data_IF_883464256544
#
_entry.id   IF_883464256544
#
_cell.length_a   1.000
_cell.length_b   1.000
_cell.length_c   1.000
_cell.angle_alpha   90.00
_cell.angle_beta   90.00
_cell.angle_gamma   90.00
#
_symmetry.space_group_name_H-M   'P 1'
#
loop_
_entity.id
_entity.type
_entity.pdbx_description
1 polymer ?
#
# COMPACT_ATOMS: atom_id res chain seq x y z
N UNK A 1 -38.16 -1.55 -46.91
CA UNK A 1 -36.77 -1.85 -45.90
C UNK A 1 -37.26 -0.80 -44.82
N UNK A 2 -37.68 -1.72 -43.61
CA UNK A 2 -38.05 -0.84 -42.33
C UNK A 2 -37.28 -0.97 -41.64
N UNK A 3 -37.09 0.11 -41.08
CA UNK A 3 -35.84 0.82 -40.62
C UNK A 3 -36.82 1.08 -39.08
N UNK A 4 -36.35 -0.14 -38.09
CA UNK A 4 -36.33 -0.24 -36.66
C UNK A 4 -36.01 1.49 -36.01
N UNK A 5 -36.72 2.04 -36.07
CA UNK A 5 -36.13 3.66 -34.94
C UNK A 5 -36.50 3.04 -33.29
N UNK A 6 -34.97 3.03 -32.99
CA UNK A 6 -35.63 3.06 -31.10
C UNK A 6 -36.50 3.90 -31.06
N UNK A 7 -37.55 3.56 -30.04
CA UNK A 7 -38.61 4.65 -29.12
C UNK A 7 -38.28 5.22 -28.44
N UNK A 8 -38.22 6.58 -28.16
CA UNK A 8 -37.67 7.72 -27.28
C UNK A 8 -38.35 7.13 -25.72
N UNK A 9 -39.23 6.37 -25.72
CA UNK A 9 -39.39 5.12 -24.33
C UNK A 9 -38.86 4.62 -23.85
N UNK A 10 -37.95 3.90 -25.08
CA UNK A 10 -36.65 2.75 -24.80
C UNK A 10 -35.51 3.35 -24.58
N UNK A 11 -35.11 4.32 -24.60
CA UNK A 11 -34.38 5.31 -24.53
C UNK A 11 -33.81 5.92 -23.10
N UNK A 12 -35.55 6.16 -22.77
CA UNK A 12 -35.80 6.83 -21.34
C UNK A 12 -35.20 5.88 -20.16
N UNK A 13 -35.76 4.56 -20.54
CA UNK A 13 -36.30 3.55 -19.56
C UNK A 13 -34.26 3.10 -19.24
N UNK A 14 -33.66 2.77 -20.39
CA UNK A 14 -32.13 2.48 -20.32
C UNK A 14 -31.36 3.45 -19.22
N UNK A 15 -31.22 5.24 -19.82
CA UNK A 15 -30.90 5.96 -18.88
C UNK A 15 -31.49 5.67 -16.96
N UNK A 16 -32.69 5.28 -16.87
CA UNK A 16 -32.66 5.58 -15.79
C UNK A 16 -32.67 4.23 -14.92
N UNK A 17 -32.67 3.27 -15.76
CA UNK A 17 -31.70 1.82 -15.19
C UNK A 17 -30.10 2.08 -15.08
N UNK A 18 -30.04 2.80 -16.16
CA UNK A 18 -28.18 2.84 -15.50
C UNK A 18 -28.07 3.70 -14.24
N UNK A 19 -28.91 4.90 -14.86
CA UNK A 19 -28.84 5.97 -13.29
C UNK A 19 -28.78 5.31 -12.11
N UNK A 20 -29.81 4.69 -11.69
CA UNK A 20 -29.72 3.46 -10.25
C UNK A 20 -28.96 2.93 -10.10
N UNK A 21 -28.60 2.28 -11.27
CA UNK A 21 -27.36 1.46 -10.66
C UNK A 21 -26.06 2.33 -10.75
N UNK A 22 -25.70 2.91 -11.20
CA UNK A 22 -24.48 3.78 -11.01
C UNK A 22 -24.40 4.75 -9.99
N UNK A 23 -25.80 4.80 -9.52
CA UNK A 23 -25.19 5.50 -7.95
C UNK A 23 -25.61 4.34 -6.90
N UNK A 24 -25.42 3.28 -7.32
CA UNK A 24 -25.41 2.10 -5.67
C UNK A 24 -23.86 1.87 -6.26
N UNK A 25 -23.27 1.70 -7.31
CA UNK A 25 -22.06 0.70 -7.93
C UNK A 25 -20.63 1.51 -7.58
N UNK A 26 -21.22 3.03 -7.75
CA UNK A 26 -19.68 3.86 -7.62
C UNK A 26 -19.13 3.94 -6.25
N UNK A 27 -19.83 4.25 -5.24
CA UNK A 27 -19.23 4.24 -3.55
C UNK A 27 -18.45 2.45 -3.74
N UNK A 28 -19.47 1.88 -3.98
CA UNK A 28 -18.67 0.75 -3.71
C UNK A 28 -17.30 0.18 -4.71
N UNK A 29 -17.27 1.16 -5.49
CA UNK A 29 -16.13 0.60 -6.31
C UNK A 29 -14.66 1.87 -5.79
N UNK A 30 -15.35 2.99 -4.84
CA UNK A 30 -13.75 3.35 -3.96
C UNK A 30 -13.30 2.55 -3.26
N UNK A 31 -14.64 2.37 -2.76
CA UNK A 31 -13.78 1.50 -1.01
C UNK A 31 -13.22 0.04 -1.39
N UNK A 32 -13.36 -0.80 -2.63
CA UNK A 32 -12.99 -1.40 -2.64
C UNK A 32 -11.60 -1.39 -3.46
N UNK A 33 -11.39 -0.08 -4.04
CA UNK A 33 -9.90 0.40 -4.31
C UNK A 33 -8.88 0.51 -3.24
N UNK A 34 -9.29 1.21 -2.96
CA UNK A 34 -8.84 1.41 -0.83
C UNK A 34 -8.45 0.03 -0.30
N UNK A 35 -9.11 -1.10 0.05
CA UNK A 35 -9.05 -2.50 0.52
C UNK A 35 -7.96 -2.81 0.21
N UNK A 36 -8.04 -2.98 -1.79
CA UNK A 36 -7.10 -3.41 -2.64
C UNK A 36 -5.44 -3.21 -2.07
N UNK A 37 -5.63 -1.47 -2.16
CA UNK A 37 -4.74 -0.77 -1.59
C UNK A 37 -4.03 -1.35 -0.41
N UNK A 38 -4.89 -1.26 1.06
CA UNK A 38 -4.25 -1.87 2.08
C UNK A 38 -3.56 -3.38 1.79
N UNK A 39 -4.03 -4.06 1.34
CA UNK A 39 -4.01 -5.43 0.99
C UNK A 39 -2.43 -5.49 0.04
N UNK A 40 -1.85 -4.61 -1.38
CA UNK A 40 -0.68 -4.46 -1.58
C UNK A 40 0.15 -4.13 -1.10
N UNK A 41 0.03 -2.91 -0.35
CA UNK A 41 1.13 -2.40 0.70
C UNK A 41 1.42 -3.14 2.12
N UNK A 42 0.65 -4.23 2.38
CA UNK A 42 1.03 -4.99 3.48
C UNK A 42 1.81 -6.00 2.56
N UNK A 43 1.27 -6.49 1.50
CA UNK A 43 2.03 -7.59 0.73
C UNK A 43 3.80 -7.28 0.48
N UNK A 44 3.94 -5.63 -0.27
CA UNK A 44 5.15 -5.45 -0.36
C UNK A 44 6.29 -4.61 0.83
N UNK A 45 5.26 -4.37 1.73
CA UNK A 45 5.84 -4.53 3.59
C UNK A 45 6.39 -6.11 3.56
N UNK A 46 5.36 -7.24 3.98
CA UNK A 46 6.12 -8.11 3.97
C UNK A 46 7.14 -9.03 3.20
N UNK A 47 7.23 -8.31 2.07
CA UNK A 47 8.23 -9.16 1.13
C UNK A 47 9.72 -8.21 1.46
N UNK A 48 9.30 -7.10 1.55
CA UNK A 48 10.20 -6.16 2.04
C UNK A 48 10.93 -6.24 3.37
N UNK A 49 10.28 -6.66 4.49
CA UNK A 49 10.48 -7.15 5.48
C UNK A 49 11.58 -8.78 5.41
N UNK A 50 10.81 -9.71 4.43
CA UNK A 50 11.29 -11.03 3.80
C UNK A 50 13.10 -10.81 3.44
N UNK A 51 12.84 -9.84 2.33
CA UNK A 51 14.07 -9.78 1.69
C UNK A 51 15.25 -8.81 2.55
N UNK A 52 14.55 -8.47 3.36
CA UNK A 52 15.53 -7.28 4.48
C UNK A 52 16.21 -8.53 5.81
N UNK A 53 15.53 -9.51 5.83
CA UNK A 53 15.61 -10.07 6.71
C UNK A 53 16.83 -11.28 6.29
N UNK A 54 16.55 -11.69 5.34
CA UNK A 54 17.72 -12.51 4.42
C UNK A 54 19.04 -11.81 3.86
N UNK A 55 19.14 -10.71 3.26
CA UNK A 55 20.06 -9.72 2.87
C UNK A 55 21.24 -9.59 4.55
N UNK A 56 20.34 -8.92 5.65
CA UNK A 56 21.07 -9.28 7.05
C UNK A 56 21.80 -10.79 7.34
N UNK A 57 20.92 -11.87 7.24
CA UNK A 57 21.48 -13.21 7.36
C UNK A 57 22.39 -13.24 6.96
N UNK A 58 22.09 -13.11 5.44
CA UNK A 58 23.71 -13.06 4.10
C UNK A 58 24.68 -12.57 5.18
N UNK A 59 24.84 -11.09 5.60
CA UNK A 59 25.55 -10.60 5.13
C UNK A 59 26.30 -10.91 6.98
N UNK A 60 25.56 -11.05 8.18
CA UNK A 60 26.03 -11.63 9.10
C UNK A 60 27.21 -13.00 9.05
N UNK A 61 26.47 -13.72 8.47
CA UNK A 61 27.13 -15.36 7.59
C UNK A 61 28.82 -14.91 7.35
N UNK A 62 28.98 -13.78 6.37
CA UNK A 62 29.97 -13.17 6.02
C UNK A 62 30.65 -12.35 6.88
N UNK A 63 30.37 -12.39 8.05
CA UNK A 63 30.87 -11.22 8.94
C UNK A 63 30.95 -9.76 8.60
N UNK A 64 30.43 -9.32 7.86
CA UNK A 64 30.50 -8.13 7.50
C UNK A 64 29.04 -7.56 7.70
N UNK A 65 28.99 -6.09 8.31
CA UNK A 65 27.71 -5.18 8.51
C UNK A 65 27.26 -4.59 7.49
N UNK A 66 25.83 -4.54 7.77
CA UNK A 66 25.12 -3.68 6.65
C UNK A 66 25.13 -2.59 6.23
N UNK A 67 25.48 -1.89 4.80
CA UNK A 67 25.79 -0.51 5.07
C UNK A 67 24.85 0.46 5.18
N UNK A 68 24.36 1.76 5.44
CA UNK A 68 23.11 2.05 5.49
C UNK A 68 22.92 2.61 3.92
N UNK A 69 23.57 2.36 3.05
CA UNK A 69 23.32 2.23 1.71
C UNK A 69 22.81 1.79 0.83
N UNK A 70 23.06 0.34 1.21
CA UNK A 70 22.46 -1.38 0.75
C UNK A 70 21.32 -1.50 1.44
N UNK A 71 21.26 -0.92 2.54
CA UNK A 71 19.72 -0.51 3.05
C UNK A 71 18.61 0.44 2.44
N UNK A 72 19.46 1.35 1.93
CA UNK A 72 17.86 2.25 1.20
C UNK A 72 18.02 1.69 -0.51
N UNK A 73 18.60 0.60 -0.70
CA UNK A 73 18.84 0.14 -2.21
C UNK A 73 17.87 -0.95 -1.87
N UNK A 74 17.64 -2.21 -0.70
CA UNK A 74 16.78 -3.41 -0.80
C UNK A 74 15.13 -2.19 -0.77
N UNK A 75 15.44 -1.29 0.19
CA UNK A 75 13.80 -0.93 0.55
C UNK A 75 13.69 0.01 -0.71
N UNK A 76 14.06 0.46 -1.63
CA UNK A 76 13.89 0.78 -2.78
C UNK A 76 13.36 0.20 -3.61
N UNK A 77 14.04 -1.34 -3.75
CA UNK A 77 13.30 -2.40 -4.72
C UNK A 77 12.54 -3.44 -3.92
N UNK A 78 12.32 -3.13 -2.78
CA UNK A 78 11.28 -4.45 -2.07
C UNK A 78 9.79 -3.25 -2.21
N UNK A 79 9.88 -1.86 -2.11
CA UNK A 79 8.53 -1.19 -1.70
C UNK A 79 8.47 -0.74 -3.00
N UNK A 80 6.97 -1.41 -2.74
CA UNK A 80 6.64 -0.05 -4.68
C UNK A 80 6.28 1.11 -4.46
N UNK A 81 6.91 1.64 -5.06
CA UNK A 81 7.00 3.17 -5.23
C UNK A 81 5.74 3.42 -6.32
N UNK A 82 4.62 3.87 -5.32
CA UNK A 82 3.39 4.44 -6.07
C UNK A 82 3.17 5.68 -7.26
N UNK A 83 2.98 5.72 -7.78
CA UNK A 83 2.04 6.97 -8.91
C UNK A 83 1.90 7.69 -8.05
N UNK A 84 2.08 8.48 -8.17
CA UNK A 84 2.20 9.98 -7.68
C UNK A 84 0.62 10.13 -6.90
N UNK A 85 -0.22 9.05 -7.04
CA UNK A 85 -1.74 9.68 -6.07
C UNK A 85 -2.58 9.00 -5.68
N UNK A 86 -2.24 7.49 -5.37
CA UNK A 86 -3.30 6.45 -5.35
C UNK A 86 -2.64 5.43 -4.39
N UNK A 87 -1.95 4.80 -4.66
CA UNK A 87 -0.84 3.59 -3.21
C UNK A 87 0.47 3.46 -3.63
N UNK A 88 0.85 3.46 -2.29
CA UNK A 88 2.22 2.65 -2.25
C UNK A 88 3.58 3.97 -1.24
N UNK A 89 4.71 3.52 -1.74
CA UNK A 89 5.56 3.82 -0.58
C UNK A 89 6.63 5.35 -1.41
N UNK A 90 6.98 5.64 -0.36
CA UNK A 90 7.63 6.93 -0.75
C UNK A 90 9.30 6.82 0.13
N UNK A 91 9.88 6.22 -0.36
CA UNK A 91 11.88 6.00 0.62
C UNK A 91 12.16 7.73 0.56
N UNK A 92 12.14 8.16 1.59
CA UNK A 92 12.91 9.71 1.64
C UNK A 92 14.26 9.23 2.42
N UNK A 93 14.13 8.32 3.12
CA UNK A 93 15.72 7.80 4.10
C UNK A 93 15.79 6.71 4.56
N UNK A 94 16.63 5.84 4.52
CA UNK A 94 17.27 4.72 5.31
C UNK A 94 16.02 4.16 6.72
N UNK A 95 15.90 5.36 7.27
CA UNK A 95 15.06 5.22 8.65
C UNK A 95 13.32 5.47 8.11
N UNK A 96 13.49 6.72 7.43
CA UNK A 96 12.23 7.37 7.05
C UNK A 96 11.16 7.14 5.73
N UNK A 97 10.54 6.33 5.64
CA UNK A 97 9.76 6.25 4.26
C UNK A 97 8.01 5.86 4.73
N UNK A 98 7.33 6.68 3.92
CA UNK A 98 5.66 6.92 4.22
C UNK A 98 4.90 6.08 3.02
N UNK A 99 4.36 5.67 3.54
CA UNK A 99 2.73 5.07 2.71
C UNK A 99 2.05 6.19 2.32
N UNK A 100 1.72 5.79 1.10
CA UNK A 100 0.45 6.66 0.57
C UNK A 100 -0.62 6.16 0.29
N UNK A 101 -2.18 6.09 1.09
CA UNK A 101 -3.12 5.45 0.97
C UNK A 101 -4.17 6.61 0.54
N UNK A 102 -4.72 6.85 -1.06
CA UNK A 102 -5.45 7.70 -1.39
C UNK A 102 -5.16 8.74 -0.87
N UNK A 103 -5.85 9.55 -0.21
CA UNK A 103 -5.49 11.18 0.01
C UNK A 103 -4.59 11.60 1.24
N UNK A 104 -4.35 10.24 2.57
CA UNK A 104 -3.51 9.99 3.44
C UNK A 104 -2.02 9.75 3.54
N UNK A 105 -1.33 9.81 3.89
CA UNK A 105 -0.02 10.20 4.27
C UNK A 105 0.26 9.30 5.67
N UNK A 106 1.55 8.51 5.73
CA UNK A 106 1.73 7.92 6.76
C UNK A 106 3.25 8.03 6.95
N UNK A 107 3.59 8.16 7.93
CA UNK A 107 5.15 7.98 7.89
C UNK A 107 5.66 7.18 8.83
N UNK A 108 6.41 6.40 8.48
CA UNK A 108 6.50 5.04 9.02
C UNK A 108 8.20 4.98 8.61
N UNK A 109 8.66 4.35 10.44
CA UNK A 109 10.01 4.58 10.50
C UNK A 109 10.77 3.13 10.90
N UNK A 110 11.74 2.64 10.09
CA UNK A 110 12.65 1.61 10.86
C UNK A 110 13.57 2.01 11.62
N UNK A 111 13.30 1.13 12.64
CA UNK A 111 14.32 1.44 13.61
C UNK A 111 15.52 0.15 13.14
N UNK A 112 16.24 0.49 13.01
CA UNK A 112 17.39 -0.30 11.72
C UNK A 112 18.50 -0.14 13.25
N UNK A 113 17.91 -0.94 14.30
CA UNK A 113 19.28 -0.75 15.24
C UNK A 113 20.00 -2.48 15.10
N UNK A 114 21.28 -1.88 14.09
CA UNK A 114 22.45 -2.44 13.16
C UNK A 114 22.89 -3.71 14.08
N UNK A 115 22.96 -3.32 15.17
CA UNK A 115 23.69 -4.57 16.48
C UNK A 115 22.87 -5.60 16.98
N UNK A 116 21.83 -5.56 17.04
CA UNK A 116 21.11 -7.05 17.62
C UNK A 116 19.91 -7.43 17.24
N UNK A 117 19.06 -6.81 16.71
CA UNK A 117 17.74 -7.34 16.48
C UNK A 117 17.56 -6.73 15.11
N UNK A 118 16.37 -8.06 14.57
CA UNK A 118 16.09 -7.82 13.11
C UNK A 118 15.27 -6.70 13.23
N UNK A 119 15.38 -6.18 12.09
CA UNK A 119 14.88 -4.49 11.81
C UNK A 119 13.43 -4.51 10.99
N UNK A 120 13.03 -4.05 12.43
CA UNK A 120 11.59 -4.11 12.22
C UNK A 120 11.08 -2.76 11.44
N UNK A 121 10.05 -2.82 10.90
CA UNK A 121 9.26 -1.80 10.42
C UNK A 121 8.03 -1.32 11.45
N UNK A 122 8.50 0.05 11.96
CA UNK A 122 7.51 0.41 12.81
C UNK A 122 7.11 1.69 12.85
N UNK A 123 5.47 1.79 13.25
CA UNK A 123 4.68 2.34 12.62
C UNK A 123 4.09 3.00 14.00
N UNK A 124 3.07 4.40 14.17
CA UNK A 124 2.98 4.59 14.82
C UNK A 124 1.48 4.22 15.25
N UNK A 125 1.24 3.29 16.40
CA UNK A 125 -0.13 2.17 16.44
C UNK A 125 -1.40 3.44 17.32
N UNK A 126 -0.67 4.61 17.25
CA UNK A 126 -2.26 5.57 17.59
C UNK A 126 -2.84 5.93 16.22
N UNK A 127 -1.89 5.50 14.70
CA UNK A 127 -2.84 6.17 13.84
C UNK A 127 -3.88 4.78 13.08
N UNK A 128 -4.75 4.94 13.13
CA UNK A 128 -5.76 4.13 12.27
C UNK A 128 -5.05 3.36 11.27
N UNK A 129 -4.33 3.79 9.94
CA UNK A 129 -3.60 3.66 8.65
C UNK A 129 -3.16 2.28 9.46
N UNK A 130 -1.84 2.86 10.21
CA UNK A 130 -1.61 1.78 10.72
C UNK A 130 -1.48 0.84 11.31
N UNK A 131 -2.78 0.86 12.42
CA UNK A 131 -3.09 -0.39 12.66
C UNK A 131 -3.64 -1.35 11.39
N UNK A 132 -4.62 -0.74 10.33
CA UNK A 132 -4.75 -1.24 9.40
C UNK A 132 -3.45 -1.73 8.34
N UNK A 133 -2.14 -1.27 8.56
CA UNK A 133 -0.85 -1.25 7.65
C UNK A 133 -0.15 -2.70 7.96
N UNK A 134 -0.21 -2.58 9.39
CA UNK A 134 0.59 -4.04 10.00
C UNK A 134 -0.15 -5.17 10.78
N UNK A 135 -1.57 -4.57 11.03
CA UNK A 135 -2.05 -5.70 11.31
C UNK A 135 -1.89 -6.06 12.94
N UNK A 136 -1.34 -5.09 13.90
CA UNK A 136 -1.19 -5.31 15.23
C UNK A 136 -2.18 -4.08 15.69
N UNK A 137 -3.02 -4.20 16.37
CA UNK A 137 -3.66 -3.67 17.47
C UNK A 137 -2.94 -3.39 18.62
N UNK A 138 -3.16 -2.17 19.05
CA UNK A 138 -2.73 -1.37 20.14
C UNK A 138 -3.45 -2.14 21.58
N UNK A 139 -2.10 -2.88 21.74
CA UNK A 139 -2.77 -3.58 23.45
C UNK A 139 -2.47 -2.49 24.39
N UNK A 140 -3.65 -2.10 24.66
CA UNK A 140 -3.35 -1.22 26.08
C UNK A 140 -2.40 -2.14 26.72
#
# INVERSE_FOLDING_TARGET
MKRKCFTMIEVIFVVIIIGILSAVAIPKLVAGREDACYAKLRASLSETQSALSREYTKRFMQGKTMSQQELLDILKEGLVSGSSNKCGFIVNNSNNFSAIVGKDSLAMNITTDVLTKSPAITCDLKITMCQKLTGKKTTN
#
